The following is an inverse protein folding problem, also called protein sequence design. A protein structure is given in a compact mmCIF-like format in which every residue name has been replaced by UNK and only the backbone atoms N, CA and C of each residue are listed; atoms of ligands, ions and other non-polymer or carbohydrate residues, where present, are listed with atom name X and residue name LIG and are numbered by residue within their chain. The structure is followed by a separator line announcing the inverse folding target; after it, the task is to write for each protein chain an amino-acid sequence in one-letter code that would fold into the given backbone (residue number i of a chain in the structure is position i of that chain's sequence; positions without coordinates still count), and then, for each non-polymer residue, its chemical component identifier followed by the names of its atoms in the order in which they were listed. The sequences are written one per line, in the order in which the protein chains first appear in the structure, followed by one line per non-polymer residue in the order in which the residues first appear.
data_IF_674821655469
#
_entry.id   IF_674821655469
#
_cell.length_a   1.000
_cell.length_b   1.000
_cell.length_c   1.000
_cell.angle_alpha   90.00
_cell.angle_beta   90.00
_cell.angle_gamma   90.00
#
_symmetry.space_group_name_H-M   'P 1'
#
loop_
_entity.id
_entity.type
_entity.pdbx_description
1 polymer ?
#
# COMPACT_ATOMS: atom_id res chain seq x y z
N UNK A 1 11.49 7.74 -22.82
CA UNK A 1 12.08 7.31 -20.98
C UNK A 1 11.35 6.85 -19.87
N UNK A 2 10.22 6.66 -20.40
CA UNK A 2 9.25 5.85 -19.16
C UNK A 2 10.07 4.41 -19.21
N UNK A 3 10.13 3.47 -20.30
CA UNK A 3 10.33 2.16 -20.30
C UNK A 3 11.69 1.55 -19.65
N UNK A 4 12.17 2.45 -19.25
CA UNK A 4 14.31 2.02 -18.67
C UNK A 4 14.15 1.51 -17.27
N UNK A 5 12.88 1.99 -16.83
CA UNK A 5 13.07 1.56 -14.66
C UNK A 5 12.06 0.67 -14.81
N UNK A 6 11.16 0.51 -15.67
CA UNK A 6 10.53 -0.72 -15.76
C UNK A 6 11.16 -2.28 -15.67
N UNK A 7 12.17 -1.91 -16.99
CA UNK A 7 12.94 -2.91 -17.42
C UNK A 7 13.90 -2.96 -16.22
N UNK A 8 14.49 -1.85 -15.56
CA UNK A 8 15.55 -2.28 -14.90
C UNK A 8 15.04 -3.28 -13.55
N UNK A 9 14.07 -2.96 -13.34
CA UNK A 9 13.29 -3.12 -11.55
C UNK A 9 13.19 -5.12 -12.18
N UNK A 10 12.57 -5.23 -13.20
CA UNK A 10 12.27 -6.60 -13.67
C UNK A 10 13.89 -7.46 -13.53
N UNK A 11 14.22 -6.55 -13.98
CA UNK A 11 15.96 -7.50 -14.11
C UNK A 11 16.65 -7.69 -12.70
N UNK A 12 16.29 -6.61 -11.92
CA UNK A 12 16.94 -6.78 -10.93
C UNK A 12 16.09 -7.93 -10.12
N UNK A 13 14.91 -8.20 -10.16
CA UNK A 13 14.23 -9.09 -10.00
C UNK A 13 14.65 -10.58 -10.34
N UNK A 14 14.76 -10.67 -11.40
CA UNK A 14 15.16 -12.01 -12.09
C UNK A 14 16.63 -11.92 -11.69
N UNK A 15 17.42 -11.22 -11.47
CA UNK A 15 18.74 -11.31 -11.18
C UNK A 15 18.53 -12.13 -9.21
N UNK A 16 17.77 -11.89 -8.61
CA UNK A 16 17.56 -11.88 -7.15
C UNK A 16 17.13 -13.34 -7.11
N UNK A 17 16.23 -13.32 -8.14
CA UNK A 17 15.26 -14.85 -7.79
C UNK A 17 16.30 -15.94 -8.14
N UNK A 18 16.96 -15.77 -9.48
CA UNK A 18 18.22 -16.45 -9.50
C UNK A 18 19.42 -16.81 -8.54
N UNK A 19 19.54 -15.40 -7.80
CA UNK A 19 20.32 -15.91 -6.65
C UNK A 19 20.27 -16.65 -5.91
N UNK A 20 18.55 -16.79 -5.34
CA UNK A 20 18.47 -17.39 -4.21
C UNK A 20 17.88 -19.10 -4.53
N UNK A 21 18.02 -19.57 -5.81
CA UNK A 21 17.84 -20.61 -5.97
C UNK A 21 16.53 -21.04 -6.41
N UNK A 22 15.64 -19.75 -7.03
CA UNK A 22 14.23 -20.03 -7.40
C UNK A 22 14.84 -20.83 -9.02
N UNK A 23 14.44 -21.64 -9.49
CA UNK A 23 14.69 -22.28 -10.82
C UNK A 23 13.44 -21.58 -11.32
N UNK A 24 12.22 -21.10 -10.71
CA UNK A 24 11.60 -20.42 -11.95
C UNK A 24 12.16 -19.86 -13.40
N UNK A 25 11.99 -20.51 -14.54
CA UNK A 25 12.18 -19.96 -15.26
C UNK A 25 11.50 -18.22 -16.00
N UNK A 26 12.28 -17.45 -15.38
CA UNK A 26 11.54 -15.59 -15.62
C UNK A 26 11.27 -15.39 -16.65
N UNK A 27 12.05 -16.24 -17.83
CA UNK A 27 11.82 -15.85 -19.03
C UNK A 27 10.51 -16.17 -19.62
N UNK A 28 10.24 -17.04 -18.74
CA UNK A 28 8.67 -17.56 -18.95
C UNK A 28 7.57 -17.10 -18.28
N UNK A 29 7.82 -16.06 -17.48
CA UNK A 29 7.04 -15.18 -16.77
C UNK A 29 6.78 -14.19 -17.35
N UNK A 30 5.21 -14.26 -17.39
CA UNK A 30 4.58 -12.76 -18.56
C UNK A 30 4.85 -11.59 -17.04
N UNK A 31 6.14 -10.93 -17.79
CA UNK A 31 5.96 -9.15 -17.16
C UNK A 31 4.54 -8.30 -17.98
N UNK A 32 3.39 -8.12 -17.57
CA UNK A 32 2.39 -7.30 -18.07
C UNK A 32 1.79 -6.74 -16.79
N UNK A 33 1.84 -5.12 -17.50
CA UNK A 33 0.88 -4.05 -16.67
C UNK A 33 -0.38 -4.66 -16.79
N UNK A 34 -1.01 -5.23 -15.36
CA UNK A 34 -2.52 -5.35 -15.31
C UNK A 34 -3.07 -4.49 -16.08
N UNK A 35 -4.08 -4.61 -16.18
CA UNK A 35 -5.12 -3.44 -17.14
C UNK A 35 -6.33 -3.38 -16.00
N UNK A 36 -6.45 -3.87 -15.27
CA UNK A 36 -7.52 -3.71 -13.98
C UNK A 36 -7.32 -3.21 -12.61
N UNK A 37 -6.06 -2.83 -12.85
CA UNK A 37 -5.25 -2.18 -11.31
C UNK A 37 -5.57 -0.79 -11.72
N UNK A 38 -5.88 0.45 -11.15
CA UNK A 38 -6.81 1.26 -11.09
C UNK A 38 -5.45 2.27 -10.61
N UNK A 39 -5.31 3.20 -11.98
CA UNK A 39 -4.38 4.28 -12.28
C UNK A 39 -4.61 5.84 -11.06
N UNK A 40 -3.71 6.00 -9.68
CA UNK A 40 -4.36 6.92 -9.08
C UNK A 40 -4.45 8.59 -9.93
N UNK A 41 -5.47 8.89 -9.49
CA UNK A 41 -6.05 10.40 -9.98
C UNK A 41 -5.53 11.23 -9.36
N UNK A 42 -4.57 11.46 -8.08
CA UNK A 42 -3.90 12.53 -7.88
C UNK A 42 -2.93 12.05 -7.44
N UNK A 43 -1.49 12.96 -6.84
CA UNK A 43 -0.14 12.98 -6.78
C UNK A 43 0.54 12.29 -5.12
N UNK A 44 -0.83 12.08 -4.35
CA UNK A 44 -0.08 12.16 -3.06
C UNK A 44 -0.28 10.37 -2.60
N UNK A 45 -1.16 9.88 -3.73
CA UNK A 45 -1.90 7.98 -3.31
C UNK A 45 -0.79 7.45 -3.19
N UNK A 46 0.02 7.27 -4.46
CA UNK A 46 1.26 6.27 -4.73
C UNK A 46 1.37 4.74 -3.82
N UNK A 47 1.39 5.08 -2.58
CA UNK A 47 2.42 4.34 -1.44
C UNK A 47 0.13 3.15 -0.73
N UNK A 48 -0.50 4.12 -0.60
CA UNK A 48 -1.85 3.03 -0.93
C UNK A 48 -2.37 2.25 -1.75
N UNK A 49 -2.05 2.90 -3.41
CA UNK A 49 -2.45 2.14 -4.38
C UNK A 49 -1.93 1.21 -4.19
N UNK A 50 -0.47 0.91 -3.55
CA UNK A 50 0.55 -0.05 -3.75
C UNK A 50 0.20 -1.24 -2.51
N UNK A 51 0.10 -0.75 -1.30
CA UNK A 51 -0.77 -1.49 -0.33
C UNK A 51 -1.92 -2.10 -0.89
N UNK A 52 -2.98 -1.20 -1.04
CA UNK A 52 -4.26 -1.71 -1.48
C UNK A 52 -4.13 -3.23 -2.24
N UNK A 53 -2.78 -2.36 -3.83
CA UNK A 53 -2.61 -3.80 -4.41
C UNK A 53 -2.17 -5.12 -3.96
N UNK A 54 -1.44 -5.15 -3.05
CA UNK A 54 -0.96 -6.06 -2.24
C UNK A 54 -1.65 -6.86 -1.46
N UNK A 55 -2.85 -6.37 -0.83
CA UNK A 55 -3.64 -6.90 -0.11
C UNK A 55 -4.99 -7.66 -0.47
N UNK A 56 -4.88 -7.15 -2.40
CA UNK A 56 -5.98 -7.85 -3.48
C UNK A 56 -5.23 -8.86 -3.98
N UNK A 57 -4.46 -8.63 -3.89
CA UNK A 57 -3.62 -9.79 -5.12
C UNK A 57 -3.26 -11.28 -4.17
N UNK A 58 -3.75 -11.32 -2.75
CA UNK A 58 -3.73 -12.57 -2.13
C UNK A 58 -5.14 -13.27 -2.23
N UNK A 59 -6.21 -12.69 -2.68
CA UNK A 59 -7.57 -12.88 -2.48
C UNK A 59 -8.56 -13.13 -4.06
N UNK A 60 -7.91 -12.25 -4.35
CA UNK A 60 -8.79 -11.78 -6.17
C UNK A 60 -8.21 -12.59 -7.53
N UNK A 61 -9.39 -13.53 -8.03
CA UNK A 61 -9.05 -13.68 -9.31
C UNK A 61 -8.62 -12.51 -10.09
N UNK A 62 -8.26 -12.34 -10.89
CA UNK A 62 -7.91 -11.39 -12.19
C UNK A 62 -9.32 -10.77 -12.45
N UNK A 63 -10.62 -11.34 -12.56
CA UNK A 63 -11.44 -11.21 -13.25
C UNK A 63 -12.48 -10.17 -12.53
N UNK A 64 -12.33 -9.78 -11.50
CA UNK A 64 -13.28 -9.14 -10.47
C UNK A 64 -13.35 -7.61 -10.80
N UNK A 65 -14.40 -6.92 -11.33
CA UNK A 65 -14.64 -5.67 -11.51
C UNK A 65 -13.82 -4.68 -10.55
N UNK A 66 -12.96 -3.61 -11.11
CA UNK A 66 -12.26 -2.33 -10.26
C UNK A 66 -13.21 -2.08 -8.91
N UNK A 67 -13.76 -2.59 -7.92
CA UNK A 67 -14.37 -1.92 -6.93
C UNK A 67 -13.87 -0.44 -6.84
N UNK A 68 -14.31 -0.01 -6.78
CA UNK A 68 -14.31 2.25 -6.48
C UNK A 68 -13.97 1.85 -5.06
N UNK A 69 -12.73 2.15 -4.82
CA UNK A 69 -11.97 2.35 -3.56
C UNK A 69 -11.23 3.88 -3.36
N UNK A 70 -12.11 3.57 -2.08
CA UNK A 70 -12.07 5.01 -1.03
C UNK A 70 -10.19 4.98 -0.28
N UNK A 71 -9.45 5.87 -0.73
CA UNK A 71 -7.87 5.67 -0.86
C UNK A 71 -8.26 6.67 0.96
N UNK A 72 -9.09 7.95 0.99
CA UNK A 72 -9.18 8.25 2.21
C UNK A 72 -9.96 7.22 3.20
N UNK A 73 -10.39 6.45 3.09
CA UNK A 73 -11.44 5.67 4.03
C UNK A 73 -10.12 4.25 3.99
N UNK A 74 -9.09 4.14 3.21
CA UNK A 74 -7.70 2.94 3.67
C UNK A 74 -6.93 4.04 3.99
N UNK A 75 -6.07 5.31 4.23
CA UNK A 75 -5.50 5.91 4.91
C UNK A 75 -5.71 6.03 6.32
N UNK A 76 -7.16 6.40 6.54
CA UNK A 76 -7.39 6.07 7.94
C UNK A 76 -7.54 4.87 8.85
N UNK A 77 -7.71 3.95 7.65
CA UNK A 77 -7.88 2.45 8.57
C UNK A 77 -6.44 1.79 8.68
N UNK A 78 -5.56 2.08 7.73
CA UNK A 78 -4.03 2.28 8.30
C UNK A 78 -3.71 2.79 9.27
N UNK A 79 -3.56 4.05 9.40
CA UNK A 79 -3.42 4.98 10.37
C UNK A 79 -3.81 3.93 11.56
N UNK A 80 -5.30 3.54 11.79
CA UNK A 80 -5.75 3.23 13.33
C UNK A 80 -4.68 2.04 13.39
N UNK A 81 -4.46 1.06 12.47
CA UNK A 81 -3.92 -0.30 12.59
C UNK A 81 -2.72 -0.23 13.00
N UNK A 82 -1.72 1.56 12.69
CA UNK A 82 -0.66 1.54 12.81
C UNK A 82 -0.15 1.71 14.23
N UNK A 83 -1.41 2.64 14.59
CA UNK A 83 -1.19 3.30 15.79
C UNK A 83 -1.89 2.38 17.06
N UNK A 84 -2.47 1.41 16.65
CA UNK A 84 -3.35 0.40 17.44
C UNK A 84 -1.84 -0.85 17.93
N UNK A 85 -1.35 -0.68 16.79
CA UNK A 85 -0.21 -2.01 16.57
C UNK A 85 0.06 -1.92 18.20
N UNK A 86 0.86 -3.53 18.54
CA UNK A 86 1.35 -3.76 19.81
C UNK A 86 2.93 -3.27 19.94
N UNK A 87 3.90 -3.35 19.01
CA UNK A 87 5.14 -3.02 18.43
C UNK A 87 5.11 -1.46 18.51
N UNK A 88 4.06 -0.55 18.28
CA UNK A 88 3.83 0.54 17.79
C UNK A 88 4.97 1.42 19.83
N UNK A 89 5.83 1.50 20.00
CA UNK A 89 6.63 2.03 21.23
C UNK A 89 5.94 3.85 21.49
N UNK A 90 5.31 4.34 20.62
CA UNK A 90 5.14 5.43 20.69
C UNK A 90 3.28 5.73 20.94
N UNK A 91 3.00 4.32 20.88
CA UNK A 91 1.07 4.24 20.90
C UNK A 91 0.65 5.43 21.97
N UNK A 92 0.82 5.06 23.29
CA UNK A 92 0.92 5.68 24.53
C UNK A 92 0.54 7.43 24.56
N UNK A 93 1.81 7.89 23.98
CA UNK A 93 2.40 9.30 23.66
C UNK A 93 1.42 9.91 22.38
N UNK A 94 0.83 9.25 21.71
CA UNK A 94 0.12 10.02 20.41
C UNK A 94 -1.53 9.50 20.74
N UNK A 95 -1.37 8.99 21.60
CA UNK A 95 -3.42 8.63 21.88
C UNK A 95 -3.25 9.89 23.27
N UNK A 96 -2.35 10.17 24.08
CA UNK A 96 -2.17 11.14 25.26
C UNK A 96 -2.48 12.40 24.44
N UNK A 97 -1.53 12.60 23.41
CA UNK A 97 -2.01 14.08 22.37
C UNK A 97 -3.42 13.80 21.63
N UNK A 98 -4.16 13.06 21.38
CA UNK A 98 -5.32 13.49 20.70
C UNK A 98 -6.28 13.25 21.99
N UNK A 99 -6.35 12.88 22.78
CA UNK A 99 -7.17 12.83 23.66
C UNK A 99 -7.13 14.17 24.30
N UNK A 100 -6.39 14.82 24.46
CA UNK A 100 -5.71 16.33 25.14
C UNK A 100 -6.07 16.85 24.26
N UNK A 101 -6.01 17.07 22.72
CA UNK A 101 -6.80 18.02 21.58
C UNK A 101 -8.38 17.86 21.45
N UNK A 102 -8.97 16.86 21.90
CA UNK A 102 -10.16 16.38 22.00
C UNK A 102 -10.98 16.95 23.31
N UNK A 103 -10.18 17.42 24.73
CA UNK A 103 -10.42 18.37 25.63
C UNK A 103 -10.36 19.75 25.03
N UNK A 104 -9.34 20.05 24.35
CA UNK A 104 -9.15 21.14 24.43
C UNK A 104 -10.16 21.72 23.31
N UNK A 105 -10.65 21.14 22.29
CA UNK A 105 -11.87 21.30 21.12
C UNK A 105 -12.81 21.25 22.12
N UNK A 106 -13.31 20.83 22.80
CA UNK A 106 -14.84 20.73 23.97
C UNK A 106 -14.56 22.17 24.76
N UNK A 107 -14.04 22.53 24.81
CA UNK A 107 -13.57 23.49 25.54
C UNK A 107 -14.48 24.50 25.23
N UNK A 108 -13.39 24.88 24.15
CA UNK A 108 -13.66 26.24 23.13
C UNK A 108 -15.12 25.92 22.17
N UNK A 109 -15.82 25.30 22.48
CA UNK A 109 -17.23 25.24 21.98
C UNK A 109 -18.24 25.26 22.55
N UNK A 110 -17.68 25.14 24.16
CA UNK A 110 -18.65 25.97 25.50
C UNK A 110 -18.18 27.33 25.52
#
# INVERSE_FOLDING_TARGET
MRTSCVRTVVEECAHFFNLNGHEKNLSSFPIERPTWVHVQDNGCDCGVHVINHMRRSDFIPSSSTPSHWDSTLTRHKLTIELLLDDENSEKSRILDKVHNHAKKKRRRRV
#
